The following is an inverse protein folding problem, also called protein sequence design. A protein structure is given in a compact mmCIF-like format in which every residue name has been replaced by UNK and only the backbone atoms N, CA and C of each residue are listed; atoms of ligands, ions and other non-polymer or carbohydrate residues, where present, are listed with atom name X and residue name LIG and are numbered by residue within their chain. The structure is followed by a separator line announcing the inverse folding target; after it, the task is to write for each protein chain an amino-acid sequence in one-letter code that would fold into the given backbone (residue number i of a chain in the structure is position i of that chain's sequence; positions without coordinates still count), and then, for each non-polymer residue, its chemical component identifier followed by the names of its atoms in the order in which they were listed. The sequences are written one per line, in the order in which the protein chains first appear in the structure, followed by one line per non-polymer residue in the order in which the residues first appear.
data_IF_801870402709
#
_entry.id   IF_801870402709
#
_cell.length_a   1.000
_cell.length_b   1.000
_cell.length_c   1.000
_cell.angle_alpha   90.00
_cell.angle_beta   90.00
_cell.angle_gamma   90.00
#
_symmetry.space_group_name_H-M   'P 1'
#
loop_
_entity.id
_entity.type
_entity.pdbx_description
1 polymer ?
#
# COMPACT_ATOMS: atom_id res chain seq x y z
N UNK A 1 10.93 21.80 22.23
CA UNK A 1 11.12 21.83 21.86
C UNK A 1 10.21 20.50 21.33
N UNK A 2 10.50 20.62 21.23
CA UNK A 2 10.49 20.06 20.39
C UNK A 2 8.87 19.35 20.05
N UNK A 3 8.19 19.80 20.09
CA UNK A 3 6.59 19.79 20.29
C UNK A 3 6.54 19.66 18.79
N UNK A 4 7.01 20.23 17.90
CA UNK A 4 6.79 20.32 16.59
C UNK A 4 6.47 18.83 15.79
N UNK A 5 7.77 18.31 16.64
CA UNK A 5 7.63 16.72 16.13
C UNK A 5 6.37 15.70 16.45
N UNK A 6 5.71 16.44 17.34
CA UNK A 6 4.61 15.13 18.19
C UNK A 6 3.43 15.58 16.51
N UNK A 7 3.04 16.82 16.72
CA UNK A 7 2.16 17.09 15.75
C UNK A 7 2.31 16.69 14.73
N UNK A 8 3.32 16.92 14.18
CA UNK A 8 3.93 16.02 12.95
C UNK A 8 3.22 14.50 12.78
N UNK A 9 3.67 13.48 13.54
CA UNK A 9 3.34 12.63 13.39
C UNK A 9 1.28 12.42 13.76
N UNK A 10 0.81 13.19 14.35
CA UNK A 10 -0.63 12.91 14.74
C UNK A 10 -0.87 13.29 13.73
N UNK A 11 -0.73 14.39 12.67
CA UNK A 11 -1.16 14.50 11.22
C UNK A 11 -1.02 13.66 10.43
N UNK A 12 -0.04 12.93 10.65
CA UNK A 12 -0.06 11.86 9.52
C UNK A 12 -1.57 10.23 9.64
N UNK A 13 -2.06 10.80 10.73
CA UNK A 13 -3.25 9.34 10.90
C UNK A 13 -4.10 10.16 10.06
N UNK A 14 -5.01 9.17 9.63
CA UNK A 14 -5.60 9.04 8.37
C UNK A 14 -5.66 8.84 7.18
N UNK A 15 -4.90 9.57 6.14
CA UNK A 15 -4.72 8.92 4.90
C UNK A 15 -3.43 9.36 4.52
N UNK A 16 -2.65 8.11 3.64
CA UNK A 16 -1.32 8.74 3.19
C UNK A 16 -1.22 7.56 1.56
N UNK A 17 -1.11 8.32 0.50
CA UNK A 17 -1.41 8.12 -1.09
C UNK A 17 0.66 7.40 -0.98
N UNK A 18 0.40 6.43 -1.94
CA UNK A 18 1.78 5.35 -1.99
C UNK A 18 1.38 5.47 -3.52
N UNK A 19 2.85 5.96 -4.84
CA UNK A 19 2.78 6.19 -6.01
C UNK A 19 3.93 5.19 -6.15
N UNK A 20 3.48 4.32 -7.46
CA UNK A 20 3.89 3.11 -8.05
C UNK A 20 5.16 2.14 -6.54
N UNK A 21 3.80 1.66 -6.14
CA UNK A 21 4.02 1.21 -4.46
C UNK A 21 4.98 0.10 -4.96
N UNK A 22 6.16 -0.11 -4.22
CA UNK A 22 6.70 -1.59 -4.38
C UNK A 22 7.02 -2.09 -2.71
N UNK A 23 7.07 -3.88 -3.16
CA UNK A 23 7.26 -4.72 -2.02
C UNK A 23 8.28 -5.70 -2.33
N UNK A 24 9.25 -5.59 -1.40
CA UNK A 24 10.53 -6.33 -1.47
C UNK A 24 11.35 -5.98 -2.73
N UNK A 25 11.30 -4.63 -3.40
CA UNK A 25 11.95 -4.27 -4.07
C UNK A 25 11.39 -4.57 -5.63
N UNK A 26 10.26 -4.78 -5.55
CA UNK A 26 9.29 -4.63 -7.12
C UNK A 26 8.17 -4.27 -7.04
N UNK A 27 7.16 -3.76 -8.22
CA UNK A 27 6.90 -2.92 -7.86
C UNK A 27 5.16 -3.88 -7.45
N UNK A 28 4.11 -3.64 -6.78
CA UNK A 28 3.41 -4.34 -6.11
C UNK A 28 2.48 -4.89 -7.38
N UNK A 29 1.71 -5.97 -7.85
CA UNK A 29 1.20 -6.88 -8.01
C UNK A 29 -0.34 -6.43 -7.84
N UNK A 30 -1.31 -6.23 -8.80
CA UNK A 30 -2.61 -5.66 -8.32
C UNK A 30 -3.33 -7.05 -8.12
N UNK A 31 -3.37 -7.89 -8.22
CA UNK A 31 -3.67 -9.45 -7.95
C UNK A 31 -2.74 -9.76 -6.96
N UNK A 32 -3.81 -10.90 -6.14
CA UNK A 32 -3.20 -12.26 -5.00
C UNK A 32 -2.77 -13.16 -5.53
N UNK A 33 -2.55 -14.14 -4.50
CA UNK A 33 -2.56 -15.51 -5.83
C UNK A 33 -3.57 -16.14 -6.28
N UNK A 34 -4.74 -15.72 -5.34
CA UNK A 34 -5.69 -16.63 -5.74
C UNK A 34 -6.60 -15.83 -6.34
N UNK A 35 -5.77 -14.91 -7.20
CA UNK A 35 -6.65 -14.15 -8.37
C UNK A 35 -8.17 -13.11 -7.94
N UNK A 36 -7.55 -12.77 -6.78
CA UNK A 36 -8.39 -11.46 -6.67
C UNK A 36 -7.75 -10.19 -6.75
N UNK A 37 -8.31 -9.38 -7.72
CA UNK A 37 -7.58 -8.26 -8.08
C UNK A 37 -7.90 -7.14 -7.54
N UNK A 38 -7.48 -5.71 -7.47
CA UNK A 38 -7.68 -4.68 -7.47
C UNK A 38 -8.39 -4.70 -5.88
N UNK A 39 -8.86 -4.45 -5.11
CA UNK A 39 -9.44 -3.74 -3.92
C UNK A 39 -8.77 -4.52 -3.05
N UNK A 40 -8.98 -6.11 -3.23
CA UNK A 40 -8.06 -6.77 -2.31
C UNK A 40 -6.58 -7.02 -2.16
N UNK A 41 -6.65 -6.85 -3.14
CA UNK A 41 -4.52 -6.38 -2.87
C UNK A 41 -4.15 -5.30 -2.55
N UNK A 42 -4.95 -4.06 -3.19
CA UNK A 42 -4.81 -2.90 -2.22
C UNK A 42 -5.08 -2.80 -0.97
N UNK A 43 -5.98 -3.09 -0.11
CA UNK A 43 -6.01 -3.63 1.45
C UNK A 43 -5.42 -4.39 1.60
N UNK A 44 -4.53 -5.69 1.37
CA UNK A 44 -3.38 -6.03 1.63
C UNK A 44 -2.43 -5.34 1.63
N UNK A 45 -1.54 -4.07 0.69
CA UNK A 45 -0.78 -3.74 0.68
C UNK A 45 -0.59 -2.61 2.17
N UNK A 46 -2.17 -1.56 1.85
CA UNK A 46 -2.25 -0.93 3.22
C UNK A 46 -2.13 -1.50 4.07
N UNK A 47 -2.39 -2.39 4.92
CA UNK A 47 -2.50 -2.87 6.14
C UNK A 47 -0.81 -3.83 5.89
N UNK A 48 -0.15 -4.09 5.54
CA UNK A 48 1.70 -4.12 5.45
C UNK A 48 1.53 -3.17 6.08
N UNK A 49 1.37 -1.78 5.26
CA UNK A 49 1.98 -0.07 5.58
C UNK A 49 1.56 0.33 7.32
N UNK A 50 0.37 -0.53 7.61
CA UNK A 50 0.00 -0.29 9.20
C UNK A 50 -1.17 0.53 9.11
N UNK A 51 -2.21 0.44 7.74
CA UNK A 51 -3.29 0.88 7.21
C UNK A 51 -3.90 0.23 7.59
N UNK A 52 -5.58 0.43 8.14
CA UNK A 52 -6.85 -0.19 7.77
C UNK A 52 -6.77 -0.53 6.18
N UNK A 53 -7.62 -0.18 5.40
CA UNK A 53 -7.47 -0.22 3.80
C UNK A 53 -7.18 0.71 3.40
N UNK A 54 -7.66 0.41 1.66
CA UNK A 54 -7.65 1.55 0.48
C UNK A 54 -8.64 1.69 0.61
N UNK A 55 -8.34 2.91 -0.22
CA UNK A 55 -9.15 4.12 -0.30
C UNK A 55 -9.78 3.95 -2.06
N UNK A 56 -8.91 4.47 -2.79
CA UNK A 56 -8.86 4.26 -3.95
C UNK A 56 -7.56 3.72 -4.44
N UNK A 57 -7.11 3.43 -5.27
CA UNK A 57 -6.34 2.95 -6.41
C UNK A 57 -6.41 2.64 -7.79
N UNK A 58 -5.36 2.59 -8.47
CA UNK A 58 -5.34 2.84 -9.97
C UNK A 58 -4.20 1.59 -10.43
N UNK A 59 -4.34 1.23 -11.41
CA UNK A 59 -3.63 0.31 -12.01
C UNK A 59 -3.09 0.19 -13.03
N UNK A 60 -1.88 -0.55 -13.53
CA UNK A 60 -1.44 0.11 -14.92
C UNK A 60 -0.56 -1.65 -15.70
N UNK A 61 -0.77 -1.66 -16.61
CA UNK A 61 -0.16 -2.83 -17.22
C UNK A 61 1.37 -2.62 -16.76
N UNK A 62 2.16 -3.77 -16.33
CA UNK A 62 3.73 -3.47 -15.99
C UNK A 62 4.50 -5.29 -16.45
N UNK A 63 5.12 -5.20 -17.18
CA UNK A 63 5.68 -6.69 -17.32
C UNK A 63 6.38 -7.70 -15.69
N UNK A 64 6.31 -6.50 -14.80
CA UNK A 64 7.18 -7.59 -13.92
C UNK A 64 6.49 -6.56 -13.11
N UNK A 65 5.84 -7.74 -11.79
CA UNK A 65 5.66 -7.30 -10.22
C UNK A 65 5.49 -8.33 -9.49
N UNK A 66 5.49 -8.19 -8.01
CA UNK A 66 4.95 -9.13 -7.12
C UNK A 66 4.32 -9.17 -5.98
N UNK A 67 3.83 -10.56 -6.13
CA UNK A 67 2.18 -10.27 -5.31
C UNK A 67 2.91 -10.69 -4.03
N UNK A 68 1.48 -9.60 -3.48
CA UNK A 68 2.08 -9.39 -1.48
C UNK A 68 2.14 -10.65 -0.81
N UNK A 69 0.80 -11.08 -1.53
CA UNK A 69 0.87 -12.67 -0.16
C UNK A 69 1.63 -13.27 -0.29
N UNK A 70 2.38 -13.79 -1.37
CA UNK A 70 3.25 -14.83 -1.66
C UNK A 70 4.46 -14.37 -1.66
N UNK A 71 4.91 -12.60 -2.28
CA UNK A 71 6.01 -12.71 -2.85
C UNK A 71 6.38 -12.90 -4.31
N UNK A 72 5.45 -13.81 -4.85
CA UNK A 72 6.00 -14.32 -6.24
C UNK A 72 5.61 -13.49 -7.64
N UNK A 73 6.76 -13.59 -8.45
CA UNK A 73 6.74 -12.40 -9.21
C UNK A 73 6.07 -13.03 -10.75
N UNK A 74 4.70 -12.13 -10.94
CA UNK A 74 4.43 -11.96 -12.19
C UNK A 74 4.96 -11.42 -13.33
N UNK A 75 5.71 -12.59 -14.28
CA UNK A 75 6.35 -11.73 -15.44
C UNK A 75 5.95 -11.87 -16.62
N UNK A 76 4.99 -11.80 -16.91
CA UNK A 76 4.39 -11.88 -18.67
C UNK A 76 3.57 -10.02 -18.71
N UNK A 77 3.26 -10.37 -20.39
CA UNK A 77 2.86 -9.23 -20.67
C UNK A 77 1.60 -8.45 -19.97
N UNK A 78 0.38 -10.20 -19.31
CA UNK A 78 -0.96 -9.64 -18.30
C UNK A 78 -1.18 -9.50 -17.04
N UNK A 79 0.62 -9.28 -16.58
CA UNK A 79 0.68 -8.64 -15.10
C UNK A 79 -0.24 -7.31 -15.25
N UNK A 80 -0.10 -6.57 -14.07
CA UNK A 80 -0.85 -5.20 -13.51
C UNK A 80 -0.36 -5.17 -11.94
N UNK A 81 0.10 -3.85 -12.04
CA UNK A 81 0.66 -3.24 -10.93
C UNK A 81 0.03 -2.11 -10.29
N UNK A 82 0.04 -1.96 -9.85
CA UNK A 82 -0.68 -0.66 -8.57
C UNK A 82 0.37 0.72 -9.56
N UNK A 83 -0.02 1.59 -9.97
CA UNK A 83 0.44 3.01 -10.10
C UNK A 83 -0.05 3.56 -8.36
N UNK A 84 -1.03 3.75 -7.86
CA UNK A 84 -1.24 4.49 -7.04
C UNK A 84 -2.55 3.58 -5.66
N UNK A 85 -1.80 3.74 -4.40
CA UNK A 85 -2.76 3.10 -3.45
C UNK A 85 -2.75 4.31 -2.62
N UNK A 86 -3.98 4.81 -2.22
CA UNK A 86 -4.49 5.69 -1.27
C UNK A 86 -4.72 4.86 0.15
N UNK A 87 -4.07 4.89 1.33
CA UNK A 87 -4.17 3.80 2.61
C UNK A 87 -4.91 4.94 3.53
N UNK A 88 -5.84 4.18 4.24
CA UNK A 88 -6.98 4.97 5.56
C UNK A 88 -6.94 3.91 6.59
N UNK A 89 -6.91 5.19 7.53
CA UNK A 89 -6.90 4.24 9.05
C UNK A 89 -7.55 5.27 9.81
N UNK A 90 -8.33 5.06 10.72
CA UNK A 90 -8.77 5.44 11.59
C UNK A 90 -8.16 5.61 13.12
N UNK A 91 -7.16 5.30 12.66
CA UNK A 91 -6.06 5.04 13.94
C UNK A 91 -5.36 6.48 14.37
N UNK A 92 -5.57 7.17 15.33
CA UNK A 92 -5.24 8.14 15.50
C UNK A 92 -3.85 7.88 16.40
N UNK A 93 -4.16 6.38 17.51
CA UNK A 93 -2.89 6.69 17.89
C UNK A 93 -1.87 6.32 17.58
N UNK A 94 -1.81 5.82 16.20
CA UNK A 94 -0.68 5.37 15.33
C UNK A 94 -0.03 6.75 15.62
N UNK A 95 0.02 7.72 15.68
CA UNK A 95 0.79 9.00 15.74
C UNK A 95 1.41 8.53 16.75
N UNK A 96 0.53 8.24 17.75
CA UNK A 96 1.34 8.48 19.67
C UNK A 96 2.25 7.56 19.45
N UNK A 97 2.45 6.60 18.92
CA UNK A 97 2.80 5.26 19.02
C UNK A 97 4.27 5.36 18.24
N UNK A 98 4.16 6.78 17.53
CA UNK A 98 5.31 7.09 16.23
C UNK A 98 6.61 7.53 17.10
N UNK A 99 6.35 8.37 18.07
CA UNK A 99 7.53 9.08 18.92
C UNK A 99 8.90 8.33 19.01
#
# INVERSE_FOLDING_TARGET
MLAGLISAGTAEAGVRNYFSPQFEGARVDACLVAGECGKPAADAFCKLQGYDKALIFQREPLAMCRRIDSGQICSSAVCTAFRQVKCFTTKTDLAALSP
#
